data_IF_424339172313
#
_entry.id   IF_424339172313
#
_cell.length_a   1.000
_cell.length_b   1.000
_cell.length_c   1.000
_cell.angle_alpha   90.00
_cell.angle_beta   90.00
_cell.angle_gamma   90.00
#
_symmetry.space_group_name_H-M   'P 1'
#
loop_
_entity.id
_entity.type
_entity.pdbx_description
1 polymer ?
#
# COMPACT_ATOMS: atom_id res chain seq x y z
N UNK A 1 23.51 8.67 -8.93
CA UNK A 1 23.58 8.19 -9.28
C UNK A 1 22.07 6.92 -8.77
N UNK A 2 22.25 5.47 -9.57
CA UNK A 2 21.27 4.80 -9.15
C UNK A 2 20.81 4.09 -8.21
N UNK A 3 22.10 4.63 -7.36
CA UNK A 3 22.31 3.94 -5.87
C UNK A 3 21.26 3.55 -5.22
N UNK A 4 20.37 4.63 -5.54
CA UNK A 4 18.94 5.00 -4.67
C UNK A 4 18.15 4.05 -4.92
N UNK A 5 17.69 3.03 -6.00
CA UNK A 5 16.92 2.26 -5.85
C UNK A 5 17.60 0.93 -5.49
N UNK A 6 19.17 0.42 -5.26
CA UNK A 6 19.09 -0.67 -4.15
C UNK A 6 19.08 -0.19 -3.02
N UNK A 7 18.98 1.28 -2.42
CA UNK A 7 18.93 1.58 -1.10
C UNK A 7 17.58 1.21 -0.76
N UNK A 8 16.68 1.66 -1.55
CA UNK A 8 15.10 1.28 -1.42
C UNK A 8 14.90 -0.22 -1.05
N UNK A 9 15.70 -0.60 -2.35
CA UNK A 9 15.42 -2.70 -2.00
C UNK A 9 15.34 -3.10 -0.35
N UNK A 10 16.56 -2.00 -0.59
CA UNK A 10 16.98 -3.46 1.17
C UNK A 10 16.53 -2.13 2.17
N UNK A 11 16.35 -1.43 2.06
CA UNK A 11 16.22 -0.33 3.69
C UNK A 11 14.98 -0.38 3.88
N UNK A 12 13.56 -0.53 2.70
CA UNK A 12 12.19 -0.31 3.36
C UNK A 12 11.71 -1.51 2.91
N UNK A 13 12.23 -2.92 3.76
CA UNK A 13 11.26 -3.72 3.65
C UNK A 13 9.57 -3.72 3.90
N UNK A 14 9.40 -2.73 5.16
CA UNK A 14 8.26 -2.89 5.21
C UNK A 14 7.61 -1.38 4.64
N UNK A 15 8.05 -0.99 3.94
CA UNK A 15 6.81 0.27 3.34
C UNK A 15 5.54 -0.04 2.37
N UNK A 16 5.62 -1.18 2.72
CA UNK A 16 4.11 -1.98 1.81
C UNK A 16 2.99 -2.55 2.23
N UNK A 17 2.06 -1.87 2.00
CA UNK A 17 0.69 -2.33 2.61
C UNK A 17 -0.41 -3.19 1.75
N UNK A 18 -0.92 -3.84 2.02
CA UNK A 18 -1.97 -5.05 1.30
C UNK A 18 -3.10 -3.97 1.73
N UNK A 19 -3.88 -3.43 1.02
CA UNK A 19 -5.57 -2.61 1.15
C UNK A 19 -7.02 -3.67 1.44
N UNK A 20 -7.70 -3.77 2.03
CA UNK A 20 -8.53 -4.69 1.21
C UNK A 20 -9.80 -3.56 1.36
N UNK A 21 -10.94 -3.44 0.56
CA UNK A 21 -12.02 -2.73 0.22
C UNK A 21 -13.34 -3.84 0.08
N UNK A 22 -14.70 -3.21 0.49
CA UNK A 22 -15.74 -3.44 0.45
C UNK A 22 -16.14 -3.69 -0.86
N UNK A 23 -16.19 -4.65 -1.28
CA UNK A 23 -16.29 -4.80 -2.79
C UNK A 23 -17.83 -4.09 -3.79
N UNK A 24 -18.25 -4.22 -2.70
CA UNK A 24 -19.53 -3.93 -3.08
C UNK A 24 -19.76 -1.77 -3.10
N UNK A 25 -18.81 -1.21 -2.33
CA UNK A 25 -18.34 0.03 -2.04
C UNK A 25 -17.64 0.36 -3.07
N UNK A 26 -16.32 -0.72 -3.70
CA UNK A 26 -15.58 -0.06 -4.80
C UNK A 26 -14.41 -0.06 -4.15
N UNK A 27 -13.69 0.69 -5.19
CA UNK A 27 -12.35 0.83 -4.46
C UNK A 27 -11.68 2.34 -5.42
N UNK A 28 -12.94 2.84 -5.59
CA UNK A 28 -12.73 4.46 -6.01
C UNK A 28 -11.98 5.30 -5.85
N UNK A 29 -12.62 5.50 -4.03
CA UNK A 29 -11.87 6.80 -3.33
C UNK A 29 -10.13 5.51 -2.62
N UNK A 30 -10.56 4.54 -2.78
CA UNK A 30 -8.91 4.46 -2.32
C UNK A 30 -7.94 4.30 -3.33
N UNK A 31 -8.23 4.43 -4.84
CA UNK A 31 -7.89 4.67 -5.67
C UNK A 31 -7.35 6.17 -5.86
N UNK A 32 -7.67 6.86 -5.72
CA UNK A 32 -7.71 8.23 -5.78
C UNK A 32 -6.19 8.58 -4.39
N UNK A 33 -6.46 7.72 -3.23
CA UNK A 33 -6.26 8.08 -2.41
C UNK A 33 -4.10 7.43 -2.46
N UNK A 34 -4.45 6.75 -3.23
CA UNK A 34 -3.16 6.06 -3.28
C UNK A 34 -2.28 6.64 -4.21
N UNK A 35 -3.07 7.18 -5.51
CA UNK A 35 -2.73 8.16 -6.23
C UNK A 35 -1.70 9.33 -5.78
N UNK A 36 -2.97 10.16 -5.00
CA UNK A 36 -2.63 11.62 -4.34
C UNK A 36 -1.42 11.27 -3.32
N UNK A 37 -0.82 10.15 -2.85
CA UNK A 37 -0.57 10.23 -1.70
C UNK A 37 1.18 9.55 -2.65
N UNK A 38 1.00 9.46 -3.59
CA UNK A 38 2.19 8.63 -4.72
C UNK A 38 2.41 7.62 -4.16
N UNK A 39 1.62 6.77 -3.87
CA UNK A 39 2.28 5.64 -3.55
C UNK A 39 2.35 4.56 -4.92
N UNK A 40 2.83 4.01 -5.04
CA UNK A 40 2.73 2.69 -6.40
C UNK A 40 1.96 1.84 -5.83
N UNK A 41 1.26 1.31 -6.90
CA UNK A 41 0.38 -0.34 -6.90
C UNK A 41 1.36 -0.72 -7.38
N UNK A 42 1.85 -2.03 -6.28
CA UNK A 42 2.55 -3.44 -6.65
C UNK A 42 1.55 -4.69 -7.51
N UNK A 43 0.59 -4.45 -6.66
CA UNK A 43 -0.68 -5.44 -7.27
C UNK A 43 -1.81 -4.87 -7.21
N UNK A 44 -3.09 -5.58 -7.95
CA UNK A 44 -4.35 -5.47 -8.09
C UNK A 44 -5.23 -6.71 -7.81
N UNK A 45 -5.60 -7.37 -6.57
CA UNK A 45 -6.30 -8.78 -6.89
C UNK A 45 -7.55 -8.43 -6.23
N UNK A 46 -8.41 -8.69 -8.01
CA UNK A 46 -9.51 -8.00 -7.69
C UNK A 46 -10.41 -8.81 -7.23
N UNK A 47 -10.02 -10.61 -7.02
CA UNK A 47 -10.75 -11.09 -6.51
C UNK A 47 -11.12 -11.45 -4.95
N UNK A 48 -10.00 -10.86 -4.24
CA UNK A 48 -9.64 -10.94 -2.87
C UNK A 48 -10.23 -9.46 -2.86
N UNK A 49 -10.37 -8.39 -3.62
CA UNK A 49 -10.97 -6.45 -3.49
C UNK A 49 -9.47 -6.31 -2.53
N UNK A 50 -8.73 -6.51 -2.99
CA UNK A 50 -7.49 -6.16 -2.44
C UNK A 50 -6.48 -5.55 -2.99
N UNK A 51 -5.72 -4.28 -3.04
CA UNK A 51 -4.17 -3.54 -3.65
C UNK A 51 -3.28 -3.84 -2.55
N UNK A 52 -2.66 -4.02 -3.26
CA UNK A 52 -0.72 -4.54 -2.33
C UNK A 52 -0.50 -2.92 -3.08
N UNK A 53 0.26 -2.17 -2.38
CA UNK A 53 1.11 -0.66 -2.67
C UNK A 53 2.46 -0.77 -2.05
N UNK A 54 3.57 -0.27 -2.90
CA UNK A 54 4.10 0.66 -1.79
C UNK A 54 4.32 2.11 -1.78
N UNK A 55 5.00 2.17 -0.32
CA UNK A 55 4.55 3.84 -0.22
C UNK A 55 5.69 4.33 -0.21
N UNK A 56 5.26 5.68 -0.46
CA UNK A 56 6.34 6.76 -1.01
C UNK A 56 8.01 6.75 0.15
N UNK A 57 8.48 7.65 -0.16
CA UNK A 57 10.14 7.14 0.62
C UNK A 57 9.77 8.43 1.72
N UNK A 58 9.32 7.92 2.57
CA UNK A 58 9.82 9.07 4.05
C UNK A 58 8.43 9.01 4.75
N UNK A 59 7.69 8.29 4.12
CA UNK A 59 6.14 8.37 5.17
C UNK A 59 5.80 6.89 5.54
N UNK A 60 5.72 6.97 6.94
CA UNK A 60 5.65 6.36 7.97
C UNK A 60 4.91 5.46 7.96
N UNK A 61 4.65 3.80 8.18
CA UNK A 61 3.92 2.91 7.64
C UNK A 61 2.65 3.11 8.50
N UNK A 62 3.11 3.13 10.14
CA UNK A 62 2.08 3.52 10.74
C UNK A 62 1.25 4.47 10.48
N UNK A 63 1.28 5.51 9.89
CA UNK A 63 0.34 6.60 9.58
C UNK A 63 -0.20 6.23 8.91
N UNK A 64 0.48 5.71 7.46
CA UNK A 64 -0.40 5.59 6.20
C UNK A 64 -1.30 4.41 6.51
N UNK A 65 -0.72 3.11 7.61
CA UNK A 65 -2.17 2.57 8.01
C UNK A 65 -3.08 2.91 8.20
N UNK A 66 -3.14 4.20 9.08
CA UNK A 66 -3.87 4.98 9.86
C UNK A 66 -5.13 5.56 8.36
N UNK A 67 -3.81 6.46 7.75
CA UNK A 67 -4.66 7.11 7.34
C UNK A 67 -5.41 6.33 6.03
N UNK A 68 -5.21 5.06 5.48
CA UNK A 68 -6.07 4.28 4.79
C UNK A 68 -7.36 3.69 5.19
N UNK A 69 -6.78 3.50 6.68
CA UNK A 69 -8.16 2.99 7.28
C UNK A 69 -9.30 3.80 6.87
N UNK A 70 -9.37 4.96 6.98
CA UNK A 70 -9.90 5.74 7.13
C UNK A 70 -11.01 6.45 5.88
N UNK A 71 -10.60 5.54 4.68
CA UNK A 71 -10.95 5.91 3.17
C UNK A 71 -11.96 4.74 3.21
N UNK A 72 -13.03 5.99 2.15
CA UNK A 72 -14.24 4.90 2.43
C UNK A 72 -14.44 3.98 1.70
N UNK A 73 -14.83 2.48 2.10
CA UNK A 73 -14.66 1.53 1.18
C UNK A 73 -13.81 0.76 1.89
N UNK A 74 -12.69 1.55 2.52
CA UNK A 74 -11.75 0.22 2.87
C UNK A 74 -12.03 -0.43 4.30
N UNK A 75 -11.77 -1.60 4.30
CA UNK A 75 -12.08 -2.63 5.32
C UNK A 75 -10.86 -3.04 5.98
N UNK A 76 -9.63 -3.10 5.59
CA UNK A 76 -8.88 -3.45 6.35
C UNK A 76 -7.53 -3.45 5.82
N UNK A 77 -6.32 -2.57 6.32
CA UNK A 77 -5.55 -2.63 6.27
C UNK A 77 -4.38 -2.95 6.98
N UNK A 78 -3.06 -3.99 6.13
CA UNK A 78 -2.09 -4.65 6.68
C UNK A 78 -0.52 -4.49 6.08
N UNK A 79 0.27 -4.83 6.82
CA UNK A 79 1.54 -4.62 6.59
C UNK A 79 1.74 -5.85 5.52
N UNK A 80 2.41 -5.60 4.38
CA UNK A 80 2.81 -6.83 3.37
C UNK A 80 3.50 -7.45 3.74
N UNK A 81 4.33 -8.07 4.52
CA UNK A 81 5.89 -8.36 4.52
C UNK A 81 5.88 -9.95 4.05
N UNK A 82 5.09 -10.18 3.09
CA UNK A 82 5.21 -11.57 2.24
C UNK A 82 7.06 -11.85 1.96
N UNK A 83 7.29 -10.92 1.18
CA UNK A 83 8.90 -11.32 0.87
C UNK A 83 9.95 -11.47 2.18
N UNK A 84 9.55 -11.13 3.17
CA UNK A 84 10.01 -11.03 4.12
C UNK A 84 10.92 -12.41 4.88
N UNK A 85 9.57 -13.31 4.53
CA UNK A 85 9.83 -15.60 4.46
C UNK A 85 10.83 -15.60 3.55
N UNK A 86 11.68 -15.41 2.72
CA UNK A 86 13.48 -15.73 2.42
C UNK A 86 14.21 -15.86 3.28
#
# INVERSE_FOLDING_TARGET
MGNDEEDENTSEPNNRLIIYYDKSEGNKALMRAIEKKGCTIMYNYKNFSGVAIKLPKGWDIDKAIVYFKKIKGVTTVNKDNTYQLQ
#
